data_IF_337884392463
#
_entry.id   IF_337884392463
#
_cell.length_a   1.000
_cell.length_b   1.000
_cell.length_c   1.000
_cell.angle_alpha   90.00
_cell.angle_beta   90.00
_cell.angle_gamma   90.00
#
_symmetry.space_group_name_H-M   'P 1'
#
loop_
_entity.id
_entity.type
_entity.pdbx_description
1 polymer ?
#
# COMPACT_ATOMS: atom_id res chain seq x y z
N UNK A 1 -81.23 -29.51 -12.18
CA UNK A 1 -80.78 -28.36 -12.06
C UNK A 1 -80.23 -28.40 -13.62
N UNK A 2 -80.28 -27.11 -14.25
CA UNK A 2 -80.12 -26.97 -15.48
C UNK A 2 -78.42 -26.63 -15.68
N UNK A 3 -77.80 -27.03 -16.32
CA UNK A 3 -76.23 -26.95 -16.04
C UNK A 3 -76.09 -25.72 -17.29
N UNK A 4 -77.12 -25.06 -17.84
CA UNK A 4 -76.56 -23.61 -18.81
C UNK A 4 -77.42 -22.73 -18.55
N UNK A 5 -76.67 -21.97 -16.91
CA UNK A 5 -76.94 -20.89 -16.31
C UNK A 5 -76.03 -19.61 -17.57
N UNK A 6 -76.23 -18.52 -17.80
CA UNK A 6 -75.63 -17.76 -18.27
C UNK A 6 -74.62 -16.98 -17.68
N UNK A 7 -74.84 -17.21 -16.74
CA UNK A 7 -73.71 -16.97 -15.22
C UNK A 7 -71.79 -17.72 -15.79
N UNK A 8 -72.60 -18.59 -16.22
CA UNK A 8 -71.03 -19.38 -16.61
C UNK A 8 -70.51 -18.94 -18.49
N UNK A 9 -70.74 -17.96 -18.37
CA UNK A 9 -70.11 -18.06 -19.78
C UNK A 9 -69.86 -16.02 -19.62
N UNK A 10 -69.99 -15.83 -18.22
CA UNK A 10 -69.87 -14.17 -17.92
C UNK A 10 -68.03 -13.88 -17.91
N UNK A 11 -67.55 -14.89 -17.29
CA UNK A 11 -65.69 -14.55 -17.38
C UNK A 11 -65.27 -14.40 -19.02
N UNK A 12 -65.93 -15.26 -20.13
CA UNK A 12 -65.90 -15.38 -21.47
C UNK A 12 -65.96 -14.33 -21.94
N UNK A 13 -67.30 -13.82 -21.96
CA UNK A 13 -68.12 -12.48 -22.32
C UNK A 13 -67.34 -11.35 -21.78
N UNK A 14 -66.79 -11.32 -20.55
CA UNK A 14 -65.83 -10.43 -20.01
C UNK A 14 -64.67 -10.53 -20.94
N UNK A 15 -64.01 -11.52 -20.73
CA UNK A 15 -62.56 -11.56 -21.96
C UNK A 15 -62.87 -11.41 -23.90
N UNK A 16 -63.91 -10.61 -23.80
CA UNK A 16 -64.04 -11.14 -25.77
C UNK A 16 -63.81 -9.21 -25.38
N UNK A 17 -63.12 -9.36 -26.61
CA UNK A 17 -62.86 -7.57 -27.01
C UNK A 17 -63.18 -6.54 -27.51
N UNK A 18 -64.06 -5.98 -26.07
CA UNK A 18 -64.94 -4.87 -26.79
C UNK A 18 -64.93 -4.27 -28.37
N UNK A 19 -65.48 -4.58 -29.40
CA UNK A 19 -65.64 -3.41 -30.52
C UNK A 19 -65.43 -2.15 -29.96
N UNK A 20 -64.26 -1.80 -30.32
CA UNK A 20 -63.55 -0.03 -30.85
C UNK A 20 -64.42 0.80 -32.22
N UNK A 21 -65.29 -0.13 -32.98
CA UNK A 21 -65.74 0.50 -34.01
C UNK A 21 -67.12 1.24 -33.16
N UNK A 22 -67.28 2.22 -33.84
CA UNK A 22 -68.06 3.05 -32.92
C UNK A 22 -69.55 3.59 -34.18
N UNK A 23 -68.70 4.16 -34.96
CA UNK A 23 -69.28 4.16 -36.50
C UNK A 23 -68.65 3.88 -37.93
N UNK A 24 -69.35 4.30 -39.01
CA UNK A 24 -68.59 3.90 -40.13
C UNK A 24 -67.24 4.66 -40.41
N UNK A 25 -67.06 5.96 -39.71
CA UNK A 25 -65.98 6.93 -39.53
C UNK A 25 -64.75 6.70 -38.57
N UNK A 26 -65.36 5.66 -37.94
CA UNK A 26 -64.15 5.14 -36.70
C UNK A 26 -64.39 6.15 -35.61
N UNK A 27 -65.09 6.69 -35.20
CA UNK A 27 -65.19 7.86 -34.67
C UNK A 27 -64.94 9.58 -34.81
N UNK A 28 -64.06 9.36 -36.29
CA UNK A 28 -63.69 10.57 -36.62
C UNK A 28 -64.33 11.19 -38.18
N UNK A 29 -65.84 11.78 -37.82
CA UNK A 29 -66.37 12.15 -39.35
C UNK A 29 -65.91 13.35 -39.96
N UNK A 30 -65.69 12.86 -41.09
CA UNK A 30 -65.29 13.53 -41.98
C UNK A 30 -66.57 14.34 -42.62
N UNK A 31 -66.11 15.79 -42.02
CA UNK A 31 -67.43 16.94 -42.07
C UNK A 31 -66.61 18.32 -43.40
N UNK A 32 -66.63 17.73 -44.40
CA UNK A 32 -65.72 18.93 -45.53
C UNK A 32 -66.75 19.99 -45.60
N UNK A 33 -67.69 20.37 -44.65
CA UNK A 33 -68.86 21.63 -44.42
C UNK A 33 -67.79 22.81 -43.62
N UNK A 34 -67.50 22.34 -42.83
CA UNK A 34 -66.54 23.24 -41.99
C UNK A 34 -65.20 24.15 -42.48
N UNK A 35 -64.94 23.77 -43.55
CA UNK A 35 -63.16 24.46 -44.40
C UNK A 35 -64.52 25.18 -45.04
N UNK A 36 -64.47 26.49 -44.67
CA UNK A 36 -64.70 27.67 -45.90
C UNK A 36 -63.80 27.86 -47.00
N UNK A 37 -62.48 27.33 -47.26
CA UNK A 37 -61.89 27.14 -48.46
C UNK A 37 -62.22 26.28 -49.43
N UNK A 38 -63.57 25.30 -49.02
CA UNK A 38 -63.54 24.13 -50.28
C UNK A 38 -65.13 25.04 -50.77
N UNK A 39 -65.64 26.04 -50.16
CA UNK A 39 -67.09 26.60 -50.72
C UNK A 39 -66.76 28.10 -51.60
N UNK A 40 -65.58 28.47 -50.94
CA UNK A 40 -65.90 29.86 -51.12
C UNK A 40 -64.56 30.04 -51.96
N UNK A 41 -64.33 30.99 -53.23
CA UNK A 41 -63.19 31.41 -54.33
C UNK A 41 -61.88 32.08 -54.03
N UNK A 42 -61.72 32.52 -52.86
CA UNK A 42 -60.81 32.96 -52.08
C UNK A 42 -60.59 32.56 -50.65
N UNK A 43 -61.11 31.41 -50.16
CA UNK A 43 -60.87 31.28 -48.65
C UNK A 43 -59.77 30.57 -48.37
N UNK A 44 -58.99 30.48 -47.44
CA UNK A 44 -57.78 30.29 -46.84
C UNK A 44 -57.51 28.61 -46.65
N UNK A 45 -56.42 28.10 -47.54
CA UNK A 45 -56.72 26.93 -47.42
C UNK A 45 -55.11 26.37 -46.61
N UNK A 46 -55.01 27.30 -45.66
CA UNK A 46 -53.74 27.12 -44.37
C UNK A 46 -54.41 25.88 -43.34
N UNK A 47 -55.71 25.87 -43.21
CA UNK A 47 -56.67 25.22 -42.15
C UNK A 47 -56.20 23.53 -42.23
N UNK A 48 -56.64 23.49 -43.79
CA UNK A 48 -56.82 21.78 -44.40
C UNK A 48 -55.63 22.02 -44.80
N UNK A 49 -54.37 22.37 -45.41
CA UNK A 49 -53.34 22.10 -45.94
C UNK A 49 -52.44 22.74 -44.83
N UNK A 50 -51.96 22.14 -43.61
CA UNK A 50 -50.59 23.23 -42.96
C UNK A 50 -49.64 23.00 -43.79
N UNK A 51 -48.60 24.22 -43.93
CA UNK A 51 -47.51 24.41 -44.32
C UNK A 51 -46.78 23.69 -44.07
N UNK A 52 -45.72 22.74 -44.20
CA UNK A 52 -44.14 22.37 -43.71
C UNK A 52 -43.66 23.53 -43.04
N UNK A 53 -43.41 24.37 -43.92
CA UNK A 53 -42.44 25.53 -43.19
C UNK A 53 -43.52 26.18 -41.61
N UNK A 54 -44.51 25.97 -41.37
CA UNK A 54 -45.31 26.74 -40.65
C UNK A 54 -46.15 25.55 -39.41
N UNK A 55 -44.95 24.43 -38.77
CA UNK A 55 -45.77 23.42 -37.55
C UNK A 55 -45.44 23.60 -36.38
N UNK A 56 -46.76 23.55 -35.95
CA UNK A 56 -46.46 23.90 -34.23
C UNK A 56 -45.87 22.79 -33.41
N UNK A 57 -45.27 23.55 -32.40
CA UNK A 57 -44.62 22.95 -30.77
C UNK A 57 -45.79 21.54 -30.74
N UNK A 58 -45.26 20.29 -31.18
CA UNK A 58 -46.12 19.07 -30.61
C UNK A 58 -45.79 19.42 -29.15
N UNK A 59 -46.81 18.93 -28.43
CA UNK A 59 -47.16 18.38 -26.78
C UNK A 59 -46.26 16.72 -26.65
N UNK A 60 -45.17 16.87 -25.67
CA UNK A 60 -44.67 15.56 -25.56
C UNK A 60 -45.70 14.30 -25.76
N UNK A 61 -46.72 14.38 -25.04
CA UNK A 61 -48.50 13.35 -24.80
C UNK A 61 -48.12 13.01 -26.36
N UNK A 62 -48.27 13.71 -27.36
CA UNK A 62 -48.41 13.82 -28.77
C UNK A 62 -47.59 13.03 -29.84
N UNK A 63 -46.35 13.92 -28.58
CA UNK A 63 -44.65 13.17 -29.45
C UNK A 63 -44.55 11.83 -29.41
N UNK A 64 -45.00 10.91 -27.63
CA UNK A 64 -45.29 9.39 -28.20
C UNK A 64 -46.29 8.60 -29.04
N UNK A 65 -47.29 9.69 -29.46
CA UNK A 65 -47.92 8.79 -30.81
C UNK A 65 -47.73 8.46 -32.20
N UNK A 66 -46.62 9.56 -32.22
CA UNK A 66 -45.52 9.51 -33.55
C UNK A 66 -44.66 8.06 -33.54
N UNK A 67 -44.60 7.36 -32.34
CA UNK A 67 -43.54 6.46 -32.45
C UNK A 67 -43.76 5.38 -33.19
N UNK A 68 -42.91 4.50 -33.81
CA UNK A 68 -43.25 3.51 -34.42
C UNK A 68 -43.72 2.16 -33.48
N UNK A 69 -44.55 1.39 -33.65
CA UNK A 69 -45.26 0.37 -32.92
C UNK A 69 -43.95 -0.71 -32.66
N UNK A 70 -42.99 -0.50 -33.77
CA UNK A 70 -42.14 -1.41 -33.86
C UNK A 70 -41.16 -1.01 -32.71
N UNK A 71 -40.91 -0.08 -31.95
CA UNK A 71 -39.81 1.02 -31.20
C UNK A 71 -40.50 0.42 -30.20
N UNK A 72 -41.80 0.71 -29.80
CA UNK A 72 -42.27 0.24 -28.27
C UNK A 72 -42.32 -1.04 -28.27
N UNK A 73 -41.11 -1.53 -27.32
CA UNK A 73 -40.68 -3.32 -27.76
C UNK A 73 -42.17 -3.96 -27.64
N UNK A 74 -41.64 -5.52 -27.80
CA UNK A 74 -42.62 -6.38 -28.16
C UNK A 74 -44.06 -6.15 -27.55
N UNK A 75 -44.96 -6.23 -28.00
CA UNK A 75 -46.45 -6.10 -27.63
C UNK A 75 -46.67 -7.98 -27.27
N UNK A 76 -47.28 -8.08 -26.15
CA UNK A 76 -47.24 -9.73 -25.84
C UNK A 76 -48.31 -9.71 -26.20
N UNK A 77 -48.89 -10.04 -27.44
CA UNK A 77 -49.78 -10.80 -27.66
C UNK A 77 -50.04 -12.08 -27.12
N UNK A 78 -50.96 -12.17 -25.76
CA UNK A 78 -50.71 -13.48 -25.17
C UNK A 78 -51.21 -14.95 -26.15
N UNK A 79 -49.89 -15.61 -26.66
CA UNK A 79 -50.43 -16.74 -27.14
C UNK A 79 -50.30 -16.81 -28.74
N UNK A 80 -49.03 -16.25 -29.74
CA UNK A 80 -48.06 -17.23 -30.61
C UNK A 80 -47.41 -16.39 -30.92
N UNK A 81 -46.10 -17.56 -30.81
CA UNK A 81 -44.81 -17.23 -31.08
C UNK A 81 -44.20 -16.85 -32.78
N UNK A 82 -43.75 -16.10 -32.78
CA UNK A 82 -43.52 -15.45 -34.22
C UNK A 82 -42.01 -15.23 -33.79
N UNK A 83 -41.10 -16.10 -34.56
CA UNK A 83 -39.65 -15.84 -34.58
C UNK A 83 -39.00 -14.58 -34.81
N UNK A 84 -38.32 -13.79 -34.25
CA UNK A 84 -38.10 -12.83 -34.82
C UNK A 84 -37.18 -12.30 -33.93
N UNK A 85 -35.75 -12.25 -34.74
CA UNK A 85 -34.22 -11.99 -33.87
C UNK A 85 -34.36 -10.65 -33.84
N UNK A 86 -34.36 -10.61 -32.39
CA UNK A 86 -34.12 -9.09 -31.42
C UNK A 86 -33.14 -9.20 -30.84
N UNK A 87 -31.86 -8.33 -31.34
CA UNK A 87 -30.94 -7.86 -30.47
C UNK A 87 -31.39 -7.27 -29.25
N UNK A 88 -31.25 -7.58 -28.00
CA UNK A 88 -31.84 -6.86 -26.80
C UNK A 88 -31.34 -5.00 -27.02
N UNK A 89 -32.07 -4.30 -26.86
CA UNK A 89 -32.07 -2.71 -26.79
C UNK A 89 -30.80 -2.20 -25.61
N UNK A 90 -29.95 -1.79 -25.62
CA UNK A 90 -28.86 -1.85 -24.43
C UNK A 90 -29.18 -0.86 -23.43
N UNK A 91 -30.61 -0.64 -23.01
CA UNK A 91 -31.69 0.05 -21.89
C UNK A 91 -31.78 -0.77 -20.63
N UNK A 92 -31.56 -2.15 -20.76
CA UNK A 92 -31.56 -2.45 -20.12
C UNK A 92 -30.42 -3.06 -18.96
N UNK A 93 -30.10 -2.61 -17.74
CA UNK A 93 -29.06 -3.22 -17.61
C UNK A 93 -29.30 -4.41 -16.88
N UNK A 94 -28.14 -5.16 -17.28
CA UNK A 94 -27.77 -7.05 -16.98
C UNK A 94 -27.43 -7.04 -15.85
N UNK A 95 -28.85 -7.59 -14.80
CA UNK A 95 -28.35 -8.13 -13.47
C UNK A 95 -27.21 -8.32 -13.44
N UNK A 96 -26.25 -7.70 -12.91
CA UNK A 96 -24.40 -7.79 -11.84
C UNK A 96 -24.71 -9.55 -11.71
N UNK A 97 -24.44 -10.52 -12.21
CA UNK A 97 -24.67 -11.84 -11.79
C UNK A 97 -23.19 -12.34 -11.16
N UNK A 98 -22.70 -12.81 -10.52
CA UNK A 98 -21.33 -13.04 -10.05
C UNK A 98 -20.82 -14.22 -10.94
N UNK A 99 -21.28 -15.59 -11.17
CA UNK A 99 -21.32 -15.97 -12.04
C UNK A 99 -20.64 -15.97 -13.52
N UNK A 100 -21.68 -14.79 -14.31
CA UNK A 100 -21.58 -14.42 -15.35
C UNK A 100 -20.80 -13.56 -15.53
N UNK A 101 -19.02 -14.16 -16.38
CA UNK A 101 -18.09 -13.34 -16.83
C UNK A 101 -18.35 -12.86 -18.07
N UNK A 102 -17.68 -11.86 -18.39
CA UNK A 102 -17.67 -11.07 -19.87
C UNK A 102 -16.85 -11.55 -20.85
N UNK A 103 -16.99 -12.29 -21.78
CA UNK A 103 -16.66 -12.68 -22.54
C UNK A 103 -15.10 -11.90 -23.40
N UNK A 104 -14.02 -12.09 -23.13
CA UNK A 104 -12.75 -11.51 -23.56
C UNK A 104 -12.71 -12.18 -25.21
N UNK A 105 -12.38 -11.17 -26.13
CA UNK A 105 -11.97 -11.34 -27.16
C UNK A 105 -10.39 -11.32 -27.34
N UNK A 106 -10.19 -12.41 -28.21
CA UNK A 106 -9.10 -12.67 -28.49
C UNK A 106 -8.13 -11.46 -28.83
N UNK A 107 -7.26 -10.60 -28.03
CA UNK A 107 -6.94 -9.25 -28.64
C UNK A 107 -5.29 -9.57 -29.02
N UNK A 108 -4.39 -9.40 -30.04
CA UNK A 108 -3.64 -9.54 -30.34
C UNK A 108 -1.92 -9.04 -29.31
N UNK A 109 -2.60 -8.50 -28.38
CA UNK A 109 -1.83 -8.09 -27.41
C UNK A 109 -1.97 -9.38 -25.71
N UNK A 110 -3.14 -10.16 -26.03
CA UNK A 110 -3.12 -10.67 -24.99
C UNK A 110 -2.80 -11.77 -24.99
N UNK A 111 -1.83 -12.53 -25.66
CA UNK A 111 -0.91 -13.74 -26.23
C UNK A 111 0.52 -13.39 -25.53
N UNK A 112 0.79 -12.10 -25.64
CA UNK A 112 2.26 -11.91 -25.02
C UNK A 112 2.52 -11.57 -24.10
N UNK A 113 1.43 -11.18 -23.04
CA UNK A 113 1.56 -11.28 -21.26
C UNK A 113 0.72 -12.71 -20.86
N UNK A 114 0.94 -14.13 -21.10
CA UNK A 114 1.13 -14.79 -20.49
C UNK A 114 2.30 -15.91 -20.21
N UNK A 115 3.45 -14.90 -19.86
CA UNK A 115 5.21 -15.45 -19.24
C UNK A 115 5.02 -14.40 -18.13
N UNK A 116 4.69 -14.19 -17.15
CA UNK A 116 5.15 -13.60 -16.04
C UNK A 116 6.60 -14.58 -15.05
N UNK A 117 7.11 -14.17 -15.92
CA UNK A 117 8.68 -14.46 -15.50
C UNK A 117 9.79 -13.74 -16.81
N UNK A 118 9.47 -13.22 -17.55
CA UNK A 118 10.41 -12.06 -18.12
C UNK A 118 9.73 -10.90 -18.09
N UNK A 119 10.13 -9.93 -17.16
CA UNK A 119 10.85 -8.60 -17.45
C UNK A 119 10.92 -8.66 -19.11
N UNK A 120 10.48 -8.18 -19.89
CA UNK A 120 10.90 -7.37 -20.78
C UNK A 120 12.33 -6.12 -20.73
N UNK A 121 13.20 -6.69 -20.20
CA UNK A 121 14.69 -6.31 -20.64
C UNK A 121 14.16 -5.85 -22.02
N UNK A 122 14.36 -4.28 -22.02
CA UNK A 122 15.06 -3.32 -23.10
C UNK A 122 16.46 -3.64 -23.25
N UNK A 123 16.70 -5.14 -23.06
CA UNK A 123 18.40 -5.06 -23.27
C UNK A 123 18.72 -4.98 -25.21
N UNK A 124 18.42 -3.73 -25.13
CA UNK A 124 19.46 -3.16 -26.13
C UNK A 124 21.22 -3.54 -25.18
N UNK A 125 22.31 -4.34 -25.97
CA UNK A 125 23.52 -4.39 -25.71
C UNK A 125 24.07 -3.06 -26.01
N UNK A 126 23.37 -2.09 -25.55
CA UNK A 126 24.47 -0.72 -25.81
C UNK A 126 25.38 -1.13 -24.46
N UNK A 127 26.72 -1.00 -25.07
CA UNK A 127 28.25 -0.93 -24.46
C UNK A 127 28.34 -0.03 -23.58
N UNK A 128 27.59 -0.47 -22.73
CA UNK A 128 27.85 0.25 -20.96
C UNK A 128 29.05 0.93 -20.46
N UNK A 129 29.64 2.35 -20.53
CA UNK A 129 30.68 2.51 -20.62
C UNK A 129 31.01 2.11 -19.19
N UNK A 130 31.49 1.33 -18.53
CA UNK A 130 31.81 1.39 -17.19
C UNK A 130 33.47 2.50 -16.25
N UNK A 131 34.20 3.03 -17.25
CA UNK A 131 35.08 4.05 -16.76
C UNK A 131 34.77 4.60 -15.94
N UNK A 132 35.85 5.08 -14.41
CA UNK A 132 35.03 5.93 -13.49
C UNK A 132 34.54 7.38 -13.83
N UNK A 133 34.94 8.07 -14.85
CA UNK A 133 34.09 9.15 -15.45
C UNK A 133 33.05 8.92 -15.65
N UNK A 134 32.39 7.78 -16.70
CA UNK A 134 31.22 7.65 -16.91
C UNK A 134 30.58 7.30 -15.73
N UNK A 135 31.03 6.58 -14.52
CA UNK A 135 30.26 6.39 -13.11
C UNK A 135 29.98 7.39 -12.95
N UNK A 136 31.07 8.23 -12.74
CA UNK A 136 30.60 9.95 -11.98
C UNK A 136 29.65 10.86 -12.21
N UNK A 137 30.09 10.70 -13.86
CA UNK A 137 28.96 11.28 -15.04
C UNK A 137 27.03 10.90 -14.75
N UNK A 138 27.39 9.84 -14.57
CA UNK A 138 26.19 9.10 -14.77
C UNK A 138 24.96 8.93 -13.30
N UNK A 139 25.94 9.25 -12.36
CA UNK A 139 26.00 9.11 -10.82
C UNK A 139 25.11 10.99 -10.93
N UNK A 140 25.53 11.71 -11.45
CA UNK A 140 25.56 13.01 -11.28
C UNK A 140 24.41 13.33 -12.04
N UNK A 141 24.49 13.26 -13.10
CA UNK A 141 22.85 12.66 -14.41
C UNK A 141 21.62 12.60 -13.69
N UNK A 142 21.77 11.39 -12.38
CA UNK A 142 20.80 10.90 -11.81
C UNK A 142 19.99 12.12 -10.73
N UNK A 143 21.21 12.29 -10.40
CA UNK A 143 20.52 13.80 -8.85
C UNK A 143 20.34 15.09 -9.84
N UNK A 144 21.45 15.10 -10.88
CA UNK A 144 20.35 16.51 -11.92
C UNK A 144 19.11 16.32 -12.43
N UNK A 145 18.71 14.74 -12.88
CA UNK A 145 17.27 14.65 -12.96
C UNK A 145 16.15 14.61 -11.94
N UNK A 146 16.61 14.76 -10.96
CA UNK A 146 15.56 15.04 -9.70
C UNK A 146 15.14 16.32 -9.53
N UNK A 147 16.13 17.27 -9.15
CA UNK A 147 16.69 18.75 -9.14
C UNK A 147 15.35 19.14 -9.67
N UNK A 148 15.22 19.12 -10.95
CA UNK A 148 13.78 20.24 -11.46
C UNK A 148 12.62 19.27 -11.49
N UNK A 149 12.67 18.15 -10.75
CA UNK A 149 10.90 17.78 -10.79
C UNK A 149 9.67 18.50 -10.75
N UNK A 150 8.99 18.08 -11.78
CA UNK A 150 7.61 18.38 -11.66
C UNK A 150 6.71 17.21 -11.85
N UNK A 151 5.35 16.97 -10.33
CA UNK A 151 4.67 15.98 -10.94
C UNK A 151 3.26 16.42 -11.72
N UNK A 152 3.11 17.39 -12.39
CA UNK A 152 2.23 17.28 -13.36
C UNK A 152 2.88 17.16 -14.78
N UNK A 153 4.02 16.93 -15.20
CA UNK A 153 4.51 16.57 -16.20
C UNK A 153 5.17 15.00 -16.17
N UNK A 154 4.73 14.26 -15.05
CA UNK A 154 5.24 12.93 -15.39
C UNK A 154 4.51 12.00 -15.75
N UNK A 155 4.39 11.54 -16.66
CA UNK A 155 3.90 10.22 -17.49
C UNK A 155 4.28 8.91 -16.84
N UNK A 156 3.46 7.83 -16.72
CA UNK A 156 3.78 6.57 -16.49
C UNK A 156 4.31 5.80 -17.54
N UNK A 157 5.41 5.25 -17.99
CA UNK A 157 6.27 5.27 -19.10
C UNK A 157 5.30 3.45 -19.62
N UNK A 158 4.61 2.81 -18.77
CA UNK A 158 3.34 1.79 -19.76
C UNK A 158 2.11 2.41 -19.57
N UNK A 159 1.45 3.82 -18.72
CA UNK A 159 0.51 3.74 -19.22
C UNK A 159 0.64 5.16 -19.04
N UNK A 160 0.05 5.76 -19.69
CA UNK A 160 0.10 7.30 -20.17
C UNK A 160 -1.01 8.08 -19.84
N UNK A 161 -2.23 7.44 -19.30
CA UNK A 161 -3.31 7.73 -18.60
C UNK A 161 -3.32 8.58 -17.17
N UNK A 162 -2.11 7.70 -16.88
CA UNK A 162 -2.29 7.80 -14.88
C UNK A 162 -1.24 8.93 -14.76
N UNK A 163 -1.43 9.48 -13.16
CA UNK A 163 -0.69 10.97 -13.47
C UNK A 163 -0.38 10.68 -11.90
N UNK A 164 0.71 11.15 -11.43
CA UNK A 164 1.19 11.18 -10.36
C UNK A 164 0.93 12.33 -9.41
N UNK A 165 0.39 11.60 -8.19
CA UNK A 165 -0.23 12.09 -7.17
C UNK A 165 0.99 13.06 -6.40
N UNK A 166 1.95 12.30 -5.28
CA UNK A 166 2.85 12.76 -4.54
C UNK A 166 4.26 11.70 -4.90
N UNK A 167 5.33 12.59 -4.74
CA UNK A 167 6.54 12.02 -5.07
C UNK A 167 7.31 12.12 -3.12
N UNK A 168 8.08 11.30 -2.93
CA UNK A 168 8.79 10.92 -1.86
C UNK A 168 10.16 10.77 -2.31
N UNK A 169 10.98 11.81 -1.70
CA UNK A 169 12.48 11.77 -1.59
C UNK A 169 12.98 10.60 -0.87
N UNK A 170 13.94 9.68 -0.91
CA UNK A 170 14.75 8.54 -0.49
C UNK A 170 15.84 8.99 -0.17
N UNK A 171 16.09 9.20 1.70
CA UNK A 171 16.55 9.65 2.49
C UNK A 171 17.17 8.94 3.39
N UNK A 172 18.54 8.80 3.85
CA UNK A 172 18.81 7.89 4.73
C UNK A 172 17.76 8.11 6.08
N UNK A 173 18.02 7.03 7.22
CA UNK A 173 17.47 8.04 8.40
C UNK A 173 17.74 8.05 9.28
N UNK A 174 18.40 9.33 9.82
CA UNK A 174 19.23 9.65 10.66
C UNK A 174 18.92 9.72 12.17
N UNK A 175 17.14 9.65 12.29
CA UNK A 175 16.79 9.71 13.60
C UNK A 175 16.79 7.76 14.38
N UNK A 176 16.35 6.93 13.20
CA UNK A 176 17.13 5.47 13.98
C UNK A 176 17.96 4.82 13.32
N UNK A 177 18.70 5.55 12.72
CA UNK A 177 20.53 4.99 12.05
C UNK A 177 21.38 4.52 13.19
N UNK A 178 21.40 4.54 14.22
CA UNK A 178 22.05 4.00 15.40
C UNK A 178 21.38 3.28 15.93
N UNK A 179 20.40 2.93 15.89
CA UNK A 179 19.39 1.30 15.95
C UNK A 179 20.04 0.66 15.11
N UNK A 180 20.30 -0.66 15.22
CA UNK A 180 20.34 -2.07 14.71
C UNK A 180 18.78 -2.82 14.93
N UNK A 181 18.66 -3.50 13.43
CA UNK A 181 17.13 -4.04 13.50
C UNK A 181 17.59 -5.21 12.30
N UNK A 182 16.91 -6.15 13.07
CA UNK A 182 16.52 -7.74 12.69
C UNK A 182 15.32 -7.80 11.87
N UNK A 183 15.52 -8.58 10.79
CA UNK A 183 13.99 -9.35 10.41
C UNK A 183 14.11 -11.15 10.88
N UNK A 184 13.33 -11.31 11.59
CA UNK A 184 12.83 -12.39 11.96
C UNK A 184 11.95 -13.41 11.59
N UNK A 185 12.04 -14.15 10.32
CA UNK A 185 10.88 -14.69 10.05
C UNK A 185 10.60 -16.30 10.39
N UNK A 186 8.94 -16.15 11.08
CA UNK A 186 8.73 -17.57 11.90
C UNK A 186 8.08 -18.35 10.64
N UNK A 187 8.51 -19.88 11.01
CA UNK A 187 7.66 -20.53 10.33
C UNK A 187 6.35 -21.04 10.52
N UNK A 188 6.04 -20.37 11.53
CA UNK A 188 4.73 -21.06 12.13
C UNK A 188 4.09 -19.64 13.24
N UNK A 189 3.10 -19.19 13.27
CA UNK A 189 2.81 -17.91 13.85
C UNK A 189 3.05 -18.39 15.49
N UNK A 190 3.62 -17.02 15.61
CA UNK A 190 4.41 -16.97 17.42
C UNK A 190 3.41 -17.10 18.41
N UNK A 191 2.03 -16.32 18.13
CA UNK A 191 1.38 -16.17 18.96
C UNK A 191 0.36 -17.40 19.02
N UNK A 192 -0.19 -17.60 20.29
CA UNK A 192 -0.80 -18.85 21.21
C UNK A 192 -2.51 -18.95 20.10
N UNK A 193 -2.45 -17.79 20.10
CA UNK A 193 -4.05 -17.41 19.64
C UNK A 193 -4.17 -17.61 17.97
N UNK A 194 -6.13 -18.17 17.50
CA UNK A 194 -6.10 -18.31 16.49
C UNK A 194 -5.73 -17.55 14.86
N UNK A 195 -5.38 -17.86 14.38
CA UNK A 195 -4.77 -16.82 12.91
C UNK A 195 -5.54 -15.48 12.87
N UNK A 196 -7.13 -15.92 12.96
CA UNK A 196 -8.30 -14.97 12.56
C UNK A 196 -7.90 -13.69 13.88
N UNK A 197 -7.34 -13.76 14.84
CA UNK A 197 -7.46 -12.68 15.84
C UNK A 197 -6.20 -12.42 16.18
N UNK A 198 -6.45 -11.18 16.37
CA UNK A 198 -5.22 -9.69 16.80
C UNK A 198 -4.37 -10.44 17.99
N UNK A 199 -3.50 -10.04 18.23
CA UNK A 199 -2.82 -10.59 19.71
C UNK A 199 -1.69 -9.62 19.51
N UNK A 200 -1.99 -8.68 20.49
CA UNK A 200 -1.51 -7.20 20.58
C UNK A 200 0.13 -7.40 21.36
N UNK A 201 0.25 -8.31 21.72
CA UNK A 201 1.26 -9.40 22.29
C UNK A 201 2.56 -9.34 21.70
N UNK A 202 2.40 -9.59 20.63
CA UNK A 202 3.28 -10.13 19.23
C UNK A 202 4.20 -8.56 19.15
N UNK A 203 3.48 -7.62 19.33
CA UNK A 203 4.26 -6.49 19.01
C UNK A 203 5.50 -6.03 19.84
N UNK A 204 5.74 -6.19 21.11
CA UNK A 204 6.80 -6.29 21.91
C UNK A 204 7.43 -7.48 22.58
N UNK A 205 7.47 -8.49 21.96
CA UNK A 205 7.82 -9.82 22.36
C UNK A 205 9.28 -10.03 22.46
N UNK A 206 9.78 -10.47 23.36
CA UNK A 206 11.25 -10.23 23.52
C UNK A 206 11.76 -12.24 23.64
N UNK A 207 12.95 -11.37 22.54
CA UNK A 207 14.30 -12.60 21.92
C UNK A 207 14.85 -12.53 22.64
N UNK A 208 15.78 -14.09 23.34
CA UNK A 208 16.77 -13.58 24.07
C UNK A 208 17.47 -14.67 23.21
N UNK A 209 18.82 -14.56 23.13
CA UNK A 209 19.80 -15.44 22.68
C UNK A 209 20.38 -16.12 23.91
N UNK A 210 20.39 -17.50 23.44
CA UNK A 210 20.66 -18.47 24.35
C UNK A 210 21.43 -19.58 23.65
N UNK A 211 22.91 -20.03 24.52
CA UNK A 211 23.59 -21.20 24.05
C UNK A 211 23.69 -22.54 24.80
N UNK A 212 23.46 -23.95 24.79
CA UNK A 212 23.59 -24.47 25.57
C UNK A 212 24.28 -25.62 25.02
N UNK A 213 24.77 -26.73 24.86
CA UNK A 213 25.71 -27.35 24.65
C UNK A 213 26.01 -27.18 23.11
N UNK A 214 26.53 -26.31 23.04
CA UNK A 214 26.67 -26.17 21.68
C UNK A 214 25.99 -25.91 20.34
N UNK A 215 24.36 -25.70 20.88
CA UNK A 215 23.00 -25.30 20.08
C UNK A 215 22.97 -24.06 20.21
N UNK A 216 22.94 -23.36 19.53
CA UNK A 216 22.40 -21.93 19.27
C UNK A 216 20.44 -21.33 19.42
N UNK A 217 20.05 -20.91 20.02
CA UNK A 217 18.51 -21.12 19.94
C UNK A 217 18.21 -19.85 20.46
N UNK A 218 16.24 -18.88 20.67
CA UNK A 218 16.37 -18.07 20.95
C UNK A 218 14.82 -18.21 21.71
N UNK A 219 14.92 -17.91 23.09
CA UNK A 219 14.16 -18.11 23.87
C UNK A 219 12.99 -16.99 24.06
N UNK A 220 11.93 -17.07 23.60
CA UNK A 220 10.42 -16.40 23.31
C UNK A 220 9.67 -16.07 24.78
N UNK A 221 9.68 -14.95 24.54
CA UNK A 221 8.80 -14.35 26.16
C UNK A 221 7.49 -13.08 25.49
N UNK A 222 6.60 -13.48 26.62
CA UNK A 222 5.29 -12.36 26.17
C UNK A 222 4.80 -11.64 27.26
N UNK A 223 3.50 -10.79 27.06
CA UNK A 223 3.16 -11.12 28.63
C UNK A 223 1.92 -11.02 28.62
N UNK A 224 1.80 -11.60 29.84
CA UNK A 224 0.49 -12.61 30.22
C UNK A 224 -1.07 -11.90 29.62
N UNK A 225 -0.84 -11.10 30.12
CA UNK A 225 -2.35 -9.97 29.84
C UNK A 225 -1.96 -8.97 28.48
N UNK A 226 -3.07 -8.84 27.85
CA UNK A 226 -2.78 -7.83 26.96
C UNK A 226 -2.92 -6.21 27.63
N UNK A 227 -3.69 -5.93 28.15
CA UNK A 227 -3.53 -4.69 29.11
C UNK A 227 -2.12 -4.71 28.84
N UNK A 228 -1.53 -5.51 29.70
CA UNK A 228 0.05 -5.11 29.97
C UNK A 228 0.75 -4.61 28.62
N UNK A 229 0.52 -5.38 27.43
CA UNK A 229 1.36 -5.04 26.58
C UNK A 229 0.94 -3.55 25.73
N UNK A 230 -0.36 -3.55 25.84
CA UNK A 230 -0.83 -2.44 25.53
C UNK A 230 -0.57 -1.23 26.14
N UNK A 231 -0.46 -1.30 27.75
CA UNK A 231 0.29 -0.17 28.59
C UNK A 231 1.78 -0.13 28.32
N UNK A 232 2.00 -0.93 28.09
CA UNK A 232 3.90 -1.23 27.83
C UNK A 232 4.25 -0.66 26.51
N UNK A 233 3.58 -0.39 25.53
CA UNK A 233 3.15 0.22 24.26
C UNK A 233 3.61 1.24 24.41
N UNK A 234 2.30 1.87 24.92
CA UNK A 234 1.42 3.21 24.98
C UNK A 234 2.70 4.36 25.85
N UNK A 235 3.33 3.01 27.17
CA UNK A 235 4.28 3.97 28.06
C UNK A 235 5.27 4.10 27.53
N UNK A 236 6.31 3.36 26.54
CA UNK A 236 7.38 3.34 25.68
C UNK A 236 6.99 4.63 24.65
N UNK A 237 5.86 4.66 23.99
CA UNK A 237 5.40 5.60 22.85
C UNK A 237 5.28 6.89 23.65
N UNK A 238 4.88 7.32 24.66
CA UNK A 238 4.84 8.33 25.21
C UNK A 238 5.76 8.84 26.33
N UNK A 239 6.26 8.07 26.57
CA UNK A 239 7.66 8.11 27.42
C UNK A 239 8.76 9.49 26.69
N UNK A 240 9.80 10.57 27.08
CA UNK A 240 10.87 11.39 26.45
C UNK A 240 12.18 10.28 26.74
N UNK A 241 12.90 10.76 25.84
CA UNK A 241 14.26 10.03 25.63
C UNK A 241 14.69 10.52 27.26
N UNK A 242 14.42 11.70 27.55
CA UNK A 242 15.29 12.25 28.96
C UNK A 242 14.69 12.30 30.32
N UNK A 243 13.38 11.05 30.14
CA UNK A 243 12.64 10.75 31.16
C UNK A 243 13.16 9.35 32.61
N UNK A 244 13.32 10.18 33.98
CA UNK A 244 13.87 9.71 34.56
C UNK A 244 13.66 8.33 34.81
N UNK A 245 13.70 7.58 35.65
CA UNK A 245 13.41 6.05 35.96
C UNK A 245 12.79 6.28 36.45
N UNK A 246 11.77 5.22 36.52
CA UNK A 246 10.22 4.96 37.10
C UNK A 246 10.67 3.28 37.14
N UNK A 247 10.08 2.88 38.56
CA UNK A 247 10.50 1.53 39.04
C UNK A 247 9.53 0.45 38.78
N UNK A 248 8.48 0.98 37.50
CA UNK A 248 7.64 0.39 36.93
C UNK A 248 7.78 -0.66 35.54
N UNK A 249 8.38 -1.45 36.50
CA UNK A 249 8.40 -2.94 35.53
C UNK A 249 7.63 -3.90 35.00
N UNK A 250 7.74 -4.24 33.88
CA UNK A 250 6.82 -4.88 33.09
C UNK A 250 7.50 -6.50 33.07
N UNK A 251 6.50 -7.43 32.90
CA UNK A 251 6.90 -9.05 33.67
C UNK A 251 6.63 -9.88 32.17
N UNK A 252 7.62 -10.33 31.82
CA UNK A 252 7.17 -10.72 30.43
C UNK A 252 7.82 -12.47 31.32
N UNK A 253 6.60 -13.44 30.40
CA UNK A 253 6.77 -14.81 30.78
C UNK A 253 7.31 -15.66 29.23
N UNK A 254 7.90 -17.10 29.89
CA UNK A 254 8.74 -17.63 28.70
C UNK A 254 7.15 -18.34 28.15
N UNK A 255 7.42 -18.18 26.70
CA UNK A 255 6.76 -19.11 26.18
C UNK A 255 7.27 -20.31 25.44
N UNK A 256 8.21 -19.60 24.63
CA UNK A 256 8.92 -21.39 24.09
C UNK A 256 10.76 -21.26 23.29
N UNK A 257 11.26 -22.10 22.85
CA UNK A 257 11.91 -21.57 22.35
C UNK A 257 12.30 -22.06 20.88
N UNK A 258 12.78 -21.17 19.98
CA UNK A 258 12.90 -21.33 18.93
C UNK A 258 14.76 -21.62 18.06
N UNK A 259 14.90 -22.45 17.26
CA UNK A 259 15.65 -22.64 16.43
C UNK A 259 16.19 -22.13 15.58
N UNK A 260 17.53 -21.61 15.08
CA UNK A 260 17.37 -20.65 14.28
C UNK A 260 18.01 -21.86 12.69
N UNK A 261 17.31 -21.91 12.08
CA UNK A 261 17.24 -22.33 10.43
C UNK A 261 18.32 -22.06 9.61
N UNK A 262 18.19 -20.62 9.24
CA UNK A 262 19.10 -20.11 8.30
C UNK A 262 19.45 -18.50 8.82
N UNK A 263 20.73 -18.18 9.07
CA UNK A 263 21.19 -16.83 9.30
C UNK A 263 21.62 -16.07 7.75
N UNK A 264 21.30 -14.88 7.38
CA UNK A 264 21.34 -14.44 6.17
C UNK A 264 22.04 -12.78 6.90
N UNK A 265 23.57 -12.65 6.84
CA UNK A 265 23.59 -11.75 7.26
C UNK A 265 24.11 -10.39 6.14
N UNK A 266 24.08 -10.84 4.89
CA UNK A 266 23.96 -10.01 3.96
C UNK A 266 22.54 -9.74 3.41
N UNK A 267 21.66 -8.31 4.14
CA UNK A 267 20.26 -8.74 3.30
C UNK A 267 19.99 -7.46 2.14
N UNK A 268 20.53 -7.35 1.36
CA UNK A 268 20.57 -6.33 0.29
C UNK A 268 19.83 -6.03 -0.28
N UNK A 269 18.07 -6.31 -0.48
CA UNK A 269 16.87 -6.46 -1.15
C UNK A 269 15.82 -6.14 0.20
N UNK A 270 16.05 -5.85 1.35
CA UNK A 270 14.97 -5.60 2.36
C UNK A 270 15.35 -4.33 3.26
N UNK A 271 14.61 -3.40 3.00
CA UNK A 271 14.83 -1.84 4.10
C UNK A 271 13.92 -1.80 5.02
N UNK A 272 14.10 -0.80 5.68
CA UNK A 272 13.42 -0.45 6.92
C UNK A 272 12.83 0.60 5.66
N UNK A 273 11.75 1.48 5.74
CA UNK A 273 10.91 2.84 4.97
C UNK A 273 10.02 2.88 5.39
N UNK A 274 10.66 4.27 6.48
CA UNK A 274 9.85 5.24 7.22
C UNK A 274 8.96 6.28 6.42
N UNK A 275 7.60 6.38 6.16
CA UNK A 275 7.46 7.25 5.28
C UNK A 275 6.90 8.47 6.41
N UNK A 276 7.42 9.82 5.71
CA UNK A 276 6.94 10.68 5.94
C UNK A 276 6.40 11.81 5.21
N UNK A 277 5.00 12.45 5.73
CA UNK A 277 4.38 13.73 4.81
C UNK A 277 5.09 14.66 4.96
N UNK A 278 5.99 14.96 6.03
CA UNK A 278 6.67 16.28 6.50
C UNK A 278 5.23 17.00 7.19
N UNK A 279 6.13 17.85 8.33
CA UNK A 279 5.10 17.85 9.46
C UNK A 279 3.92 18.71 8.84
N UNK A 280 2.57 18.06 8.40
CA UNK A 280 1.58 18.70 7.98
C UNK A 280 0.68 18.93 9.33
N UNK A 281 0.74 20.44 9.72
CA UNK A 281 0.08 21.12 10.82
C UNK A 281 -0.67 20.61 12.06
N UNK A 282 0.60 20.40 12.95
CA UNK A 282 0.20 20.56 14.77
C UNK A 282 0.38 22.02 14.61
N UNK A 283 -1.08 22.85 14.75
CA UNK A 283 -1.33 23.88 15.37
C UNK A 283 -0.81 22.95 17.10
N UNK A 284 -0.55 23.95 17.79
CA UNK A 284 -0.08 23.98 19.23
C UNK A 284 0.49 23.06 19.87
N UNK A 285 2.41 23.51 20.03
CA UNK A 285 2.63 23.02 21.20
C UNK A 285 4.01 23.99 21.47
N UNK A 286 3.81 25.26 21.29
CA UNK A 286 4.72 26.17 22.12
C UNK A 286 5.10 25.84 23.88
N UNK A 287 5.94 25.15 24.04
CA UNK A 287 6.53 24.82 25.52
C UNK A 287 7.73 25.63 25.11
N UNK A 288 7.73 26.50 26.18
CA UNK A 288 8.89 27.50 26.02
C UNK A 288 10.42 27.22 26.29
N UNK A 289 10.89 25.95 26.69
CA UNK A 289 12.03 25.64 27.01
C UNK A 289 12.92 24.23 26.39
N UNK A 290 12.57 23.71 25.47
CA UNK A 290 13.04 22.56 24.96
C UNK A 290 13.98 23.17 23.51
N UNK A 291 15.03 23.41 23.26
CA UNK A 291 15.49 23.41 21.80
C UNK A 291 14.75 23.05 20.51
N UNK A 292 14.45 23.42 19.83
CA UNK A 292 13.51 22.59 18.58
C UNK A 292 14.62 21.63 18.40
N UNK A 293 13.91 19.94 18.39
CA UNK A 293 14.41 19.39 17.39
C UNK A 293 14.55 19.60 16.42
N UNK A 294 15.56 19.64 14.97
CA UNK A 294 15.28 19.64 13.52
C UNK A 294 14.37 18.95 13.36
N UNK A 295 13.60 19.71 12.32
CA UNK A 295 12.18 18.88 11.88
C UNK A 295 12.17 18.35 10.48
N UNK A 296 12.06 17.29 10.81
CA UNK A 296 11.97 16.23 9.59
C UNK A 296 11.42 16.78 8.06
N UNK A 297 11.52 16.68 7.41
CA UNK A 297 11.12 17.13 5.78
C UNK A 297 10.22 15.98 5.12
N UNK A 298 9.44 16.51 4.14
CA UNK A 298 8.84 15.39 3.74
C UNK A 298 9.88 14.59 3.00
N UNK A 299 9.32 13.27 3.26
CA UNK A 299 10.17 11.87 2.72
C UNK A 299 10.08 10.33 3.25
N UNK A 300 10.91 9.62 1.98
CA UNK A 300 10.75 8.28 2.32
C UNK A 300 12.12 7.85 3.18
N UNK A 301 12.25 7.82 3.81
CA UNK A 301 13.85 7.80 4.98
C UNK A 301 13.39 6.01 5.15
N UNK A 302 15.11 5.71 4.62
CA UNK A 302 15.56 4.25 4.68
C UNK A 302 16.86 3.83 5.48
N UNK A 303 16.13 2.54 6.30
CA UNK A 303 17.51 1.96 6.95
C UNK A 303 17.25 0.35 6.73
N UNK A 304 19.08 0.42 6.80
CA UNK A 304 19.08 -1.25 5.97
C UNK A 304 18.91 -2.37 7.37
N UNK A 305 18.28 -3.41 6.95
CA UNK A 305 17.94 -4.65 7.88
C UNK A 305 19.64 -5.00 7.14
N UNK A 306 20.00 -5.12 8.93
CA UNK A 306 21.79 -6.16 9.12
C UNK A 306 21.49 -7.78 9.02
N UNK A 307 20.16 -8.21 9.53
CA UNK A 307 20.20 -9.96 9.15
C UNK A 307 18.91 -10.01 9.22
N UNK A 308 18.77 -11.21 8.71
CA UNK A 308 17.59 -11.79 8.84
C UNK A 308 17.83 -13.23 9.13
N UNK A 309 16.86 -14.00 9.65
CA UNK A 309 16.76 -15.04 10.44
C UNK A 309 15.55 -15.51 10.05
N UNK A 310 15.85 -17.01 9.71
CA UNK A 310 14.51 -18.04 9.74
C UNK A 310 14.29 -18.83 10.98
N UNK A 311 13.60 -18.35 11.41
CA UNK A 311 13.06 -18.91 13.19
C UNK A 311 11.40 -20.55 12.85
N UNK A 312 12.21 -21.48 13.35
CA UNK A 312 11.38 -22.96 13.73
C UNK A 312 11.68 -23.16 15.45
N UNK A 313 10.26 -23.39 15.48
CA UNK A 313 10.21 -23.85 17.16
C UNK A 313 10.91 -25.16 17.45
N UNK A 314 11.65 -24.54 18.42
CA UNK A 314 12.98 -25.54 19.19
C UNK A 314 12.02 -27.29 19.77
N UNK A 315 11.90 -28.10 19.17
CA UNK A 315 11.57 -29.56 20.01
C UNK A 315 11.84 -29.48 21.13
N UNK A 316 10.90 -29.37 22.35
CA UNK A 316 10.91 -29.63 23.59
C UNK A 316 11.65 -30.82 24.03
N UNK A 317 12.72 -30.81 24.48
CA UNK A 317 13.37 -32.05 24.81
C UNK A 317 13.27 -32.40 26.29
N UNK A 318 12.93 -33.08 26.96
CA UNK A 318 12.34 -33.11 28.29
C UNK A 318 13.61 -33.90 28.89
N UNK A 319 14.85 -33.69 28.59
CA UNK A 319 15.97 -34.06 29.20
C UNK A 319 16.84 -32.87 29.02
N UNK A 320 16.61 -32.00 28.52
CA UNK A 320 17.68 -30.92 27.81
C UNK A 320 16.95 -29.90 28.76
N UNK A 321 17.00 -30.11 29.78
CA UNK A 321 17.01 -28.56 30.74
C UNK A 321 18.22 -27.47 31.29
N UNK A 322 18.19 -26.53 30.24
CA UNK A 322 19.66 -25.69 30.19
C UNK A 322 19.49 -24.98 32.01
N UNK A 323 20.58 -24.61 32.73
CA UNK A 323 20.82 -24.26 33.67
C UNK A 323 20.23 -22.97 33.70
N UNK A 324 20.04 -22.00 32.75
CA UNK A 324 19.58 -20.26 32.48
C UNK A 324 18.31 -20.04 32.09
N UNK A 325 17.34 -21.39 32.23
CA UNK A 325 16.03 -20.76 31.91
C UNK A 325 15.61 -19.84 32.47
N UNK A 326 15.17 -19.02 32.09
CA UNK A 326 13.87 -17.93 32.73
C UNK A 326 12.91 -18.17 32.39
N UNK A 327 12.18 -18.05 33.44
CA UNK A 327 10.85 -18.42 33.01
C UNK A 327 9.90 -16.92 33.39
N UNK A 328 10.16 -16.04 34.11
CA UNK A 328 9.70 -14.53 33.96
C UNK A 328 11.37 -13.47 34.16
N UNK A 329 11.22 -12.46 32.81
CA UNK A 329 11.59 -11.42 32.47
C UNK A 329 11.25 -10.29 32.95
N UNK A 330 11.20 -8.93 34.15
CA UNK A 330 10.85 -8.19 34.26
C UNK A 330 11.99 -6.77 33.81
N UNK A 331 11.09 -6.07 32.63
CA UNK A 331 11.96 -5.58 31.76
C UNK A 331 11.21 -4.30 32.60
N UNK A 332 12.44 -3.62 32.37
CA UNK A 332 12.47 -1.57 33.17
C UNK A 332 13.24 -0.86 32.13
N UNK A 333 13.15 0.28 31.94
CA UNK A 333 13.61 1.20 31.09
C UNK A 333 14.39 1.81 31.78
N UNK A 334 16.05 1.90 31.40
CA UNK A 334 16.98 2.16 31.65
C UNK A 334 17.92 3.52 31.01
N UNK A 335 18.06 4.64 31.15
CA UNK A 335 18.78 5.95 31.08
C UNK A 335 19.86 5.23 29.46
N UNK A 336 20.57 6.37 28.64
CA UNK A 336 21.46 5.40 28.03
C UNK A 336 22.73 5.67 29.09
N UNK A 337 23.18 5.23 29.23
CA UNK A 337 24.67 5.25 29.64
C UNK A 337 25.71 6.48 28.46
N UNK A 338 26.73 7.20 29.00
CA UNK A 338 27.53 8.35 28.80
C UNK A 338 28.45 7.30 27.26
N UNK A 339 28.63 6.34 27.28
CA UNK A 339 29.01 5.38 26.75
C UNK A 339 28.21 5.21 25.21
N UNK A 340 27.17 4.88 25.40
CA UNK A 340 25.75 4.20 24.69
C UNK A 340 25.59 5.86 23.64
N UNK A 341 25.26 7.10 24.30
CA UNK A 341 25.02 8.37 24.14
C UNK A 341 26.31 8.45 22.48
N UNK A 342 27.73 7.70 23.46
CA UNK A 342 28.80 8.41 22.48
C UNK A 342 28.71 7.66 21.38
N UNK A 343 28.12 6.32 21.28
CA UNK A 343 28.19 4.91 20.23
C UNK A 343 26.95 6.01 19.42
N UNK A 344 25.86 6.27 19.90
CA UNK A 344 25.00 6.45 19.24
C UNK A 344 25.09 7.58 18.56
N UNK A 345 25.97 8.77 18.68
CA UNK A 345 26.50 9.65 18.44
C UNK A 345 27.43 9.62 16.88
N UNK A 346 28.58 8.78 17.40
CA UNK A 346 29.63 8.42 15.82
C UNK A 346 28.60 7.85 15.23
N UNK A 347 27.56 7.06 15.23
CA UNK A 347 26.59 6.27 14.05
C UNK A 347 26.12 6.89 13.57
N UNK A 348 25.35 7.84 14.20
CA UNK A 348 24.59 9.28 13.94
C UNK A 348 25.44 10.36 12.97
N UNK A 349 26.79 10.19 13.15
CA UNK A 349 27.78 11.27 12.26
C UNK A 349 28.25 10.60 10.89
N UNK A 350 27.64 9.35 10.88
CA UNK A 350 28.29 8.29 9.30
C UNK A 350 26.60 9.23 8.76
N UNK A 351 25.95 9.34 8.84
CA UNK A 351 25.09 9.84 8.02
C UNK A 351 24.81 11.41 8.02
N UNK A 352 24.94 12.15 8.96
CA UNK A 352 24.95 13.49 9.33
C UNK A 352 26.22 14.25 8.65
N UNK A 353 27.07 13.80 9.13
CA UNK A 353 28.65 14.61 8.85
C UNK A 353 29.21 14.15 7.21
N UNK A 354 29.06 14.77 6.06
CA UNK A 354 29.41 14.90 5.09
C UNK A 354 30.91 14.28 4.68
N UNK A 355 31.78 14.77 5.81
CA UNK A 355 32.90 15.12 5.95
C UNK A 355 33.52 13.50 6.49
N UNK A 356 32.61 12.54 7.27
CA UNK A 356 32.79 11.23 7.95
C UNK A 356 33.74 10.35 7.25
N UNK A 357 33.39 9.95 6.36
CA UNK A 357 34.43 9.71 5.37
C UNK A 357 35.63 10.08 5.29
N UNK A 358 35.78 11.20 5.08
CA UNK A 358 37.01 12.04 4.42
C UNK A 358 37.86 11.98 5.80
N UNK A 359 37.39 12.21 7.06
CA UNK A 359 38.05 12.25 8.26
C UNK A 359 38.56 10.80 8.92
N UNK A 360 38.03 9.72 8.34
CA UNK A 360 38.74 8.12 8.90
C UNK A 360 39.48 8.17 7.47
N UNK A 361 39.72 8.28 6.90
CA UNK A 361 40.71 8.10 5.45
C UNK A 361 42.27 8.72 5.79
N UNK A 362 42.42 9.49 6.70
CA UNK A 362 43.33 9.91 7.47
C UNK A 362 44.02 9.07 8.35
N UNK A 363 43.00 8.19 9.07
CA UNK A 363 43.48 7.47 10.49
C UNK A 363 43.82 5.76 10.40
N UNK A 364 43.36 5.37 9.15
CA UNK A 364 43.81 3.77 8.78
C UNK A 364 44.57 4.20 7.56
N UNK A 365 44.81 5.22 7.10
CA UNK A 365 46.49 5.05 6.27
C UNK A 365 47.35 5.24 6.57
N UNK A 366 48.08 5.22 8.31
CA UNK A 366 49.06 4.85 8.32
C UNK A 366 49.75 3.29 9.01
N UNK A 367 49.31 2.15 7.55
CA UNK A 367 49.47 0.86 7.91
C UNK A 367 50.41 0.35 6.49
N UNK A 368 50.96 1.03 6.23
CA UNK A 368 52.12 0.35 4.87
C UNK A 368 53.33 1.69 4.92
N UNK A 369 53.92 0.99 6.01
CA UNK A 369 55.47 1.89 5.91
C UNK A 369 56.50 0.65 5.00
N UNK A 370 56.83 1.82 4.23
CA UNK A 370 57.73 1.28 3.29
C UNK A 370 59.70 1.64 4.00
N UNK A 371 59.76 0.73 4.14
CA UNK A 371 61.17 0.50 4.82
C UNK A 371 62.56 0.80 4.03
N UNK A 372 62.38 1.96 3.33
CA UNK A 372 63.63 2.92 2.85
C UNK A 372 63.54 4.41 3.29
N UNK A 373 63.92 5.09 3.80
CA UNK A 373 64.78 6.34 4.24
C UNK A 373 64.70 6.57 5.56
N UNK A 374 66.53 6.61 5.72
CA UNK A 374 67.25 6.82 7.63
C UNK A 374 66.45 8.41 7.72
N UNK A 375 66.40 9.24 8.69
CA UNK A 375 66.76 10.38 9.24
C UNK A 375 67.80 10.97 9.38
N UNK A 376 67.47 12.41 9.63
CA UNK A 376 68.32 13.14 10.73
C UNK A 376 67.47 13.61 11.97
N UNK A 377 68.36 13.21 13.10
CA UNK A 377 68.10 14.25 14.59
C UNK A 377 67.45 15.30 14.33
N UNK A 378 66.86 15.62 16.02
CA UNK A 378 67.48 16.06 17.18
C UNK A 378 66.66 16.60 18.33
N UNK A 379 66.76 15.99 19.17
CA UNK A 379 66.59 16.60 20.35
C UNK A 379 65.24 17.57 21.06
N UNK A 380 64.93 17.34 22.60
CA UNK A 380 65.25 16.39 23.26
C UNK A 380 64.18 16.93 24.69
N UNK A 381 64.46 15.91 25.41
CA UNK A 381 63.61 16.50 27.30
C UNK A 381 62.21 16.11 27.80
N UNK A 382 61.52 15.18 28.00
CA UNK A 382 61.63 14.33 29.42
C UNK A 382 60.43 15.35 30.62
N UNK A 383 59.73 15.06 31.28
CA UNK A 383 59.68 13.53 32.06
C UNK A 383 58.90 12.94 32.76
N UNK A 384 58.71 11.76 33.43
CA UNK A 384 58.01 11.73 34.65
C UNK A 384 56.26 10.84 34.10
N UNK A 385 55.88 9.79 34.48
CA UNK A 385 55.71 8.79 35.44
C UNK A 385 54.89 7.93 36.20
N UNK A 386 54.33 7.21 35.93
CA UNK A 386 52.99 6.66 37.38
C UNK A 386 51.96 5.60 36.42
N UNK A 387 52.23 4.36 36.89
CA UNK A 387 51.87 2.88 36.36
C UNK A 387 50.12 3.35 36.91
N UNK A 388 49.52 2.34 36.60
CA UNK A 388 48.31 1.07 37.11
C UNK A 388 47.62 0.75 35.87
N UNK A 389 47.56 -0.04 35.54
CA UNK A 389 46.95 -1.57 36.10
C UNK A 389 45.72 -1.56 34.94
N UNK A 390 45.73 -2.34 33.68
CA UNK A 390 45.30 -2.85 33.04
C UNK A 390 43.98 -3.95 33.39
N UNK A 391 42.89 -3.44 33.21
CA UNK A 391 41.74 -4.61 33.66
C UNK A 391 41.23 -4.42 31.85
N UNK A 392 41.62 -5.40 31.05
CA UNK A 392 41.05 -5.86 30.02
C UNK A 392 39.39 -6.57 29.80
N UNK A 393 38.56 -5.37 29.81
CA UNK A 393 37.24 -5.90 29.39
C UNK A 393 37.28 -6.65 27.78
N UNK A 394 37.38 -8.29 27.69
CA UNK A 394 37.05 -8.75 26.56
C UNK A 394 35.90 -8.61 25.81
N UNK A 395 35.69 -7.18 24.57
CA UNK A 395 34.55 -7.21 23.83
C UNK A 395 34.91 -8.47 22.58
N UNK A 396 34.04 -9.38 22.83
CA UNK A 396 34.46 -10.36 21.66
C UNK A 396 33.45 -9.65 20.40
N UNK A 397 34.12 -9.66 19.41
CA UNK A 397 33.49 -9.49 18.10
C UNK A 397 34.27 -10.68 17.76
N UNK A 398 33.87 -11.45 16.19
CA UNK A 398 33.84 -12.45 15.34
C UNK A 398 32.64 -13.68 16.05
N UNK A 399 32.42 -14.23 14.49
CA UNK A 399 32.61 -15.10 14.00
C UNK A 399 31.04 -14.38 13.40
#
# INVERSE_FOLDING_TARGET
MRYARPEFLDDIAADVPLPMIVDGDLGMPLDLSRWECLWEEHGDESELNPSADALPDLDPKDQFLLEDPSTSGPYTSNGYGASGTSTPSASTPIPHVPWLRKTEYLSREGITRSTLSQESKHNMPQTIDISRAAQIRDIEASFGATENFDLTGLKHPNKPNVTALESYEILPDAEIWANAYDLFRFSERPGERPPEVEDPRLDCAILRPMESDGDHFLAYYLTKEDEAAIQFKQSRLARSLEATDDDETTPFHFVRDYETVKVEQDVPNEFLLVLDDGDAKLEDDEIEDQKPKPRRSKGAYYKNIERKMLLKKKRVNAYEAYLDKWDVIKVMHVPMSQEEETEREEALAEVMDPMYLLGRGDVDAEGEVDESIHPPETNNISTGGGALEDEALEVFGEI
#
